data_IF_562257901704
#
_entry.id   IF_562257901704
#
_cell.length_a   1.000
_cell.length_b   1.000
_cell.length_c   1.000
_cell.angle_alpha   90.00
_cell.angle_beta   90.00
_cell.angle_gamma   90.00
#
_symmetry.space_group_name_H-M   'P 1'
#
loop_
_entity.id
_entity.type
_entity.pdbx_description
1 polymer ?
#
# COMPACT_ATOMS: atom_id res chain seq x y z
N UNK A 1 -4.98 -3.57 14.17
CA UNK A 1 -4.57 -2.58 12.80
C UNK A 1 -4.79 -1.77 12.82
N UNK A 2 -4.08 -0.95 12.30
CA UNK A 2 -4.41 0.60 11.55
C UNK A 2 -3.81 0.58 10.18
N UNK A 3 -4.42 1.02 9.08
CA UNK A 3 -3.65 0.97 7.82
C UNK A 3 -4.11 2.61 7.36
N UNK A 4 -2.86 3.09 7.44
CA UNK A 4 -3.04 5.02 6.95
C UNK A 4 -1.82 4.98 5.99
N UNK A 5 -2.60 6.11 4.94
CA UNK A 5 -1.09 6.83 3.64
C UNK A 5 -1.37 7.69 3.92
N UNK A 6 0.00 7.89 2.87
CA UNK A 6 -0.04 9.14 1.95
C UNK A 6 1.18 9.42 1.08
N UNK A 7 1.93 9.85 0.26
CA UNK A 7 2.56 9.77 -0.70
C UNK A 7 3.94 10.62 -0.87
N UNK A 8 4.95 10.41 -1.08
CA UNK A 8 6.24 11.47 -2.09
C UNK A 8 5.85 11.44 -3.13
N UNK A 9 5.60 12.18 -3.98
CA UNK A 9 6.33 12.36 -5.88
C UNK A 9 6.14 13.46 -6.53
N UNK A 10 6.10 13.32 -7.18
CA UNK A 10 5.95 14.12 -8.98
C UNK A 10 4.53 14.41 -8.66
N UNK A 11 4.03 15.71 -8.75
CA UNK A 11 2.73 16.17 -9.10
C UNK A 11 1.62 14.78 -9.72
N UNK A 12 2.27 14.82 -11.17
CA UNK A 12 1.38 14.04 -12.16
C UNK A 12 0.93 12.57 -11.01
N UNK A 13 1.97 12.08 -10.75
CA UNK A 13 2.08 10.78 -9.78
C UNK A 13 1.21 10.81 -8.63
N UNK A 14 1.41 12.12 -7.52
CA UNK A 14 0.18 12.05 -6.90
C UNK A 14 -1.18 12.40 -7.16
N UNK A 15 -1.31 12.45 -8.43
CA UNK A 15 -2.59 13.03 -9.01
C UNK A 15 -3.33 11.65 -9.00
N UNK A 16 -2.73 10.51 -9.96
CA UNK A 16 -2.70 9.06 -10.08
C UNK A 16 -2.58 8.46 -9.02
N UNK A 17 -2.08 8.59 -7.94
CA UNK A 17 -2.31 7.94 -6.85
C UNK A 17 -3.00 8.37 -5.47
N UNK A 18 -4.09 9.23 -5.67
CA UNK A 18 -4.95 9.72 -5.36
C UNK A 18 -6.38 8.86 -5.86
N UNK A 19 -6.57 8.73 -7.46
CA UNK A 19 -7.26 7.64 -7.76
C UNK A 19 -7.67 6.66 -6.93
N UNK A 20 -6.18 5.71 -6.54
CA UNK A 20 -5.98 4.47 -6.78
C UNK A 20 -6.31 4.22 -4.90
N UNK A 21 -5.72 5.40 -4.19
CA UNK A 21 -5.82 5.19 -2.85
C UNK A 21 -6.91 5.05 -2.12
N UNK A 22 -7.75 5.79 -2.44
CA UNK A 22 -9.25 5.66 -2.16
C UNK A 22 -9.82 4.28 -2.03
N UNK A 23 -9.76 4.11 -3.22
CA UNK A 23 -10.31 2.71 -3.24
C UNK A 23 -9.71 1.54 -2.73
N UNK A 24 -8.29 1.39 -2.34
CA UNK A 24 -7.46 0.04 -1.59
C UNK A 24 -7.75 0.86 -0.40
N UNK A 25 -7.22 2.10 0.18
CA UNK A 25 -7.06 1.95 1.24
C UNK A 25 -9.04 1.83 2.25
N UNK A 26 -9.83 2.20 1.91
CA UNK A 26 -10.63 1.75 2.27
C UNK A 26 -11.51 0.24 2.14
N UNK A 27 -10.79 -0.52 1.35
CA UNK A 27 -10.63 -1.78 1.09
C UNK A 27 -9.75 -2.24 2.19
N UNK A 28 -8.77 -2.22 2.12
CA UNK A 28 -7.80 -3.09 3.39
C UNK A 28 -8.41 -2.98 4.60
N UNK A 29 -8.67 -1.41 5.04
CA UNK A 29 -9.17 -1.00 6.31
C UNK A 29 -10.48 -1.96 6.50
N UNK A 30 -11.43 -2.43 5.74
CA UNK A 30 -12.43 -2.81 5.40
C UNK A 30 -12.03 -4.27 6.17
N UNK A 31 -11.34 -5.10 5.00
CA UNK A 31 -10.80 -6.34 5.43
C UNK A 31 -10.15 -6.48 6.74
N UNK A 32 -9.18 -5.82 7.23
CA UNK A 32 -8.41 -5.90 8.24
C UNK A 32 -9.23 -5.79 9.61
N UNK A 33 -10.80 -4.94 9.58
CA UNK A 33 -11.73 -5.32 10.46
C UNK A 33 -12.43 -6.47 10.83
N UNK A 34 -11.78 -7.33 9.64
CA UNK A 34 -13.15 -8.65 9.91
C UNK A 34 -11.92 -9.80 9.85
N UNK A 35 -10.79 -9.49 10.14
CA UNK A 35 -9.49 -10.34 10.15
C UNK A 35 -8.98 -10.41 11.78
N UNK A 36 -8.31 -11.03 12.15
CA UNK A 36 -7.42 -11.47 13.45
C UNK A 36 -5.98 -10.43 13.55
N UNK A 37 -6.22 -9.28 12.21
CA UNK A 37 -5.35 -8.57 12.62
C UNK A 37 -6.35 -7.12 13.23
N UNK A 38 -7.39 -7.33 12.99
CA UNK A 38 -8.26 -6.14 13.79
C UNK A 38 -7.42 -6.40 14.88
N UNK A 39 -7.42 -7.08 16.43
CA UNK A 39 -6.50 -7.25 17.43
C UNK A 39 -5.04 -6.94 17.58
N UNK A 40 -4.22 -7.15 16.41
CA UNK A 40 -3.16 -6.74 16.54
C UNK A 40 -3.15 -5.05 16.89
N UNK A 41 -2.48 -4.51 17.72
CA UNK A 41 -2.22 -3.59 17.97
C UNK A 41 -0.81 -2.56 17.39
N UNK A 42 -0.83 -2.38 16.31
CA UNK A 42 -0.04 -1.43 15.68
C UNK A 42 -0.98 -0.92 14.46
N UNK A 43 0.55 0.23 13.64
CA UNK A 43 -0.06 0.60 12.59
C UNK A 43 1.08 1.17 11.50
N UNK A 44 0.58 0.17 10.12
CA UNK A 44 1.28 0.66 8.68
C UNK A 44 1.24 2.30 8.11
N UNK A 45 2.18 2.60 8.55
CA UNK A 45 1.90 3.88 7.33
C UNK A 45 2.31 3.95 5.81
N UNK A 46 1.57 3.69 5.06
CA UNK A 46 2.25 3.60 3.83
C UNK A 46 2.22 4.81 3.02
N UNK A 47 3.73 5.40 2.96
CA UNK A 47 3.88 6.30 2.09
C UNK A 47 4.96 6.00 0.57
N UNK A 48 4.56 5.54 -0.29
CA UNK A 48 5.02 5.38 -1.41
C UNK A 48 5.62 6.49 -2.03
N UNK A 49 6.59 6.29 -2.26
CA UNK A 49 7.73 7.47 -3.37
C UNK A 49 7.87 6.82 -4.27
N UNK A 50 7.59 8.14 -5.09
CA UNK A 50 7.11 8.10 -6.93
C UNK A 50 8.27 9.21 -7.74
N UNK A 51 8.97 9.36 -7.92
CA UNK A 51 9.72 9.82 -8.21
C UNK A 51 10.26 10.19 -9.80
N UNK A 52 10.33 10.76 -11.19
CA UNK A 52 10.66 10.98 -11.93
C UNK A 52 12.46 9.96 -11.91
N UNK A 53 12.71 9.90 -13.27
CA UNK A 53 14.39 9.01 -12.95
C UNK A 53 15.64 10.26 -12.22
N UNK A 54 15.48 11.09 -13.08
CA UNK A 54 16.47 12.11 -12.48
C UNK A 54 16.61 12.53 -10.74
N UNK A 55 15.45 11.80 -10.20
CA UNK A 55 15.16 12.58 -9.02
C UNK A 55 15.16 11.26 -8.10
N UNK A 56 14.92 9.93 -8.51
CA UNK A 56 14.97 8.90 -7.64
C UNK A 56 16.39 8.77 -6.70
N UNK A 57 17.46 9.19 -7.27
CA UNK A 57 18.86 8.68 -6.36
C UNK A 57 18.37 9.63 -4.97
N UNK A 58 17.89 10.76 -5.18
CA UNK A 58 17.38 11.71 -3.94
C UNK A 58 16.73 11.42 -2.92
N UNK A 59 15.58 10.39 -3.88
CA UNK A 59 13.96 9.97 -2.67
C UNK A 59 14.35 8.64 -2.64
N UNK A 60 15.06 8.00 -2.10
CA UNK A 60 14.99 6.05 -1.95
C UNK A 60 14.52 5.79 -0.99
N UNK A 61 14.00 4.13 -1.12
CA UNK A 61 13.38 3.80 -0.55
C UNK A 61 13.84 3.76 0.82
N UNK A 62 12.72 3.53 2.01
CA UNK A 62 13.42 4.63 3.37
C UNK A 62 12.44 3.54 4.31
N UNK A 63 11.64 2.40 4.73
CA UNK A 63 10.93 1.45 5.16
C UNK A 63 11.32 1.82 6.23
N UNK A 64 11.19 2.09 7.77
CA UNK A 64 11.21 1.80 8.99
C UNK A 64 10.71 1.49 10.09
N UNK A 65 10.72 0.62 10.98
CA UNK A 65 10.15 0.27 12.53
C UNK A 65 10.10 1.50 13.39
N UNK A 66 8.92 1.97 13.86
CA UNK A 66 9.23 3.06 14.97
C UNK A 66 8.51 2.11 16.36
N UNK A 67 9.31 1.45 16.68
CA UNK A 67 8.80 0.65 18.35
C UNK A 67 8.37 1.32 19.33
N UNK A 68 8.65 2.50 19.32
CA UNK A 68 7.83 3.29 20.72
C UNK A 68 6.80 3.33 20.29
N UNK A 69 6.18 3.63 19.29
CA UNK A 69 4.80 3.68 18.92
C UNK A 69 4.28 2.46 18.31
N UNK A 70 4.58 1.74 18.07
CA UNK A 70 4.77 0.68 16.99
C UNK A 70 4.05 0.69 15.81
N UNK A 71 4.59 1.44 15.14
CA UNK A 71 4.75 1.57 13.73
C UNK A 71 5.34 1.54 12.92
N UNK A 72 5.23 0.80 11.59
CA UNK A 72 6.05 0.60 10.60
C UNK A 72 5.68 1.37 9.49
N UNK A 73 6.43 2.16 9.07
CA UNK A 73 6.17 3.47 8.09
C UNK A 73 6.89 2.52 6.88
N UNK A 74 6.03 2.16 6.54
CA UNK A 74 6.28 1.43 4.88
C UNK A 74 6.47 2.46 3.80
N UNK A 75 7.83 2.48 2.99
CA UNK A 75 8.26 3.81 2.15
C UNK A 75 8.63 3.21 0.92
N UNK A 76 8.20 2.28 0.48
CA UNK A 76 8.57 1.75 -1.08
C UNK A 76 9.30 3.20 -1.89
N UNK A 77 9.69 2.56 -2.91
CA UNK A 77 10.14 3.49 -4.20
C UNK A 77 9.30 2.61 -5.62
N UNK A 78 8.66 3.70 -6.11
CA UNK A 78 7.64 2.69 -6.77
C UNK A 78 7.80 3.30 -8.38
N UNK A 79 7.78 2.35 -9.53
CA UNK A 79 8.18 2.91 -10.68
C UNK A 79 7.76 3.84 -11.24
N UNK A 80 8.19 4.77 -11.52
CA UNK A 80 7.27 6.38 -12.00
C UNK A 80 7.03 6.11 -12.99
N UNK A 81 7.13 5.48 -14.34
CA UNK A 81 6.84 5.86 -15.58
C UNK A 81 5.91 4.42 -15.59
N UNK A 82 5.80 3.21 -14.93
CA UNK A 82 4.80 2.22 -15.00
C UNK A 82 3.80 3.30 -14.12
N UNK A 83 3.65 3.68 -13.30
CA UNK A 83 2.74 4.49 -12.31
C UNK A 83 2.18 5.10 -13.24
N UNK A 84 2.64 6.50 -13.36
CA UNK A 84 1.74 7.34 -14.33
C UNK A 84 1.48 6.67 -15.72
N UNK A 85 2.40 5.91 -16.50
CA UNK A 85 1.73 5.38 -17.80
C UNK A 85 0.66 4.38 -17.85
N UNK A 86 0.32 4.03 -16.67
CA UNK A 86 0.05 2.48 -16.97
C UNK A 86 -1.58 2.57 -16.57
N UNK A 87 -2.28 1.49 -16.43
CA UNK A 87 -3.96 1.33 -16.81
C UNK A 87 -3.99 1.85 -15.47
N UNK A 88 -5.82 1.96 -14.88
CA UNK A 88 -5.63 2.01 -13.65
C UNK A 88 -5.03 0.56 -12.72
N UNK A 89 -5.87 -0.63 -13.22
CA UNK A 89 -5.35 -1.74 -13.09
C UNK A 89 -3.90 -1.98 -12.54
N UNK A 90 -3.24 -1.97 -13.64
CA UNK A 90 -1.59 -1.43 -13.05
C UNK A 90 -1.40 -0.97 -12.38
N UNK A 91 -1.78 0.34 -11.92
CA UNK A 91 -1.59 1.42 -10.76
C UNK A 91 -1.58 0.14 -9.35
N UNK A 92 -2.63 0.28 -9.57
CA UNK A 92 -3.62 -0.75 -8.27
C UNK A 92 -2.46 -1.77 -8.31
N UNK A 93 -2.19 -2.70 -8.95
CA UNK A 93 -0.79 -4.07 -9.24
C UNK A 93 0.15 -3.18 -8.48
N UNK A 94 0.70 -2.02 -8.68
CA UNK A 94 1.81 -1.49 -8.57
C UNK A 94 1.96 -0.97 -7.44
N UNK A 95 0.86 -0.11 -7.15
CA UNK A 95 0.15 0.16 -5.49
C UNK A 95 0.45 -1.34 -3.89
N UNK A 96 0.03 -1.97 -4.37
CA UNK A 96 -0.27 -3.22 -3.89
C UNK A 96 1.10 -4.08 -3.78
N UNK A 97 2.09 -4.21 -4.83
CA UNK A 97 3.27 -4.88 -4.66
C UNK A 97 3.96 -3.95 -3.65
N UNK A 98 3.90 -2.82 -3.85
CA UNK A 98 4.18 -1.59 -2.64
C UNK A 98 4.37 -2.17 -1.44
N UNK A 99 3.22 -2.33 -1.13
CA UNK A 99 2.50 -3.21 -0.06
C UNK A 99 3.41 -4.30 0.60
N UNK A 100 3.54 -5.04 -0.43
CA UNK A 100 4.42 -6.58 0.27
C UNK A 100 5.14 -6.32 0.84
N UNK A 101 6.58 -5.58 1.12
CA UNK A 101 7.12 -5.47 1.58
C UNK A 101 7.13 -5.05 2.70
N UNK A 102 6.07 -4.84 3.68
CA UNK A 102 5.47 -4.78 4.97
C UNK A 102 5.65 -6.23 6.17
N UNK A 103 5.55 -7.49 5.43
CA UNK A 103 6.08 -8.98 6.39
C UNK A 103 7.12 -8.62 7.36
N UNK A 104 8.03 -7.93 7.35
CA UNK A 104 9.08 -7.91 7.88
C UNK A 104 9.45 -6.89 8.62
N UNK A 105 8.51 -5.92 8.73
CA UNK A 105 8.50 -4.60 9.53
C UNK A 105 7.17 -4.89 10.35
N UNK A 106 6.35 -6.00 10.00
CA UNK A 106 4.95 -5.85 11.28
C UNK A 106 5.79 -7.30 12.17
N UNK A 107 6.52 -8.05 11.38
CA UNK A 107 7.20 -9.72 12.43
C UNK A 107 8.11 -8.48 13.60
N UNK A 108 8.97 -7.61 12.87
CA UNK A 108 9.42 -6.95 14.09
C UNK A 108 8.87 -6.19 15.49
N UNK A 109 7.26 -5.61 14.94
CA UNK A 109 6.21 -4.86 15.90
C UNK A 109 5.81 -6.62 16.66
N UNK A 110 5.64 -7.53 16.38
CA UNK A 110 5.61 -8.72 16.95
C UNK A 110 4.26 -9.45 16.42
N UNK A 111 3.69 -8.94 15.06
CA UNK A 111 2.83 -10.10 14.38
C UNK A 111 3.67 -11.13 14.41
N UNK A 112 2.30 -11.86 14.52
CA UNK A 112 2.87 -13.80 14.17
C UNK A 112 3.20 -13.99 12.76
N UNK A 113 3.44 -15.23 12.56
CA UNK A 113 3.77 -15.27 11.14
C UNK A 113 2.41 -15.77 10.46
N UNK A 114 1.20 -16.31 11.26
CA UNK A 114 -0.06 -16.17 10.49
C UNK A 114 -0.50 -14.51 10.58
N UNK A 115 -0.43 -13.99 10.88
CA UNK A 115 -0.80 -12.72 10.96
C UNK A 115 -0.18 -11.91 9.58
N UNK A 116 1.21 -12.30 9.65
CA UNK A 116 2.22 -11.85 8.29
C UNK A 116 1.23 -12.32 7.07
N UNK A 117 0.80 -13.64 7.20
CA UNK A 117 0.33 -14.31 6.11
C UNK A 117 -1.21 -13.65 5.87
N UNK A 118 -2.27 -13.30 7.37
CA UNK A 118 -3.51 -12.70 6.56
C UNK A 118 -2.76 -11.52 6.04
N UNK A 119 -1.91 -11.13 6.47
CA UNK A 119 -1.97 -9.32 5.46
C UNK A 119 -1.59 -9.13 4.17
N UNK A 120 -0.68 -10.79 3.88
CA UNK A 120 -0.41 -10.48 2.40
C UNK A 120 -1.68 -11.03 1.63
N UNK A 121 -2.69 -12.39 2.25
CA UNK A 121 -4.26 -12.39 1.75
C UNK A 121 -4.97 -11.29 1.68
N UNK A 122 -4.88 -10.14 2.27
CA UNK A 122 -5.83 -9.23 2.57
C UNK A 122 -5.32 -8.39 1.34
N UNK A 123 -4.12 -8.49 0.78
CA UNK A 123 -3.58 -7.17 0.16
C UNK A 123 -3.98 -8.50 -1.42
N UNK A 124 -4.18 -9.67 -1.57
CA UNK A 124 -4.32 -10.05 -2.42
C UNK A 124 -6.29 -9.42 -3.02
N UNK A 125 -6.96 -10.29 -1.76
CA UNK A 125 -8.60 -9.99 -2.00
C UNK A 125 -8.43 -8.60 -2.05
N UNK A 126 -7.60 -7.35 -1.92
CA UNK A 126 -8.08 -5.73 -2.22
C UNK A 126 -7.51 -5.92 -3.72
N UNK A 127 -6.66 -6.40 -3.80
CA UNK A 127 -6.08 -6.17 -5.38
C UNK A 127 -7.21 -6.59 -6.49
N UNK A 128 -7.97 -8.28 -6.10
CA UNK A 128 -9.12 -8.78 -6.87
C UNK A 128 -10.17 -7.92 -6.75
N UNK A 129 -10.69 -7.47 -5.42
CA UNK A 129 -12.04 -6.56 -5.30
C UNK A 129 -11.74 -5.38 -6.49
N UNK A 130 -10.53 -4.60 -5.79
CA UNK A 130 -10.84 -3.39 -7.00
C UNK A 130 -10.22 -3.31 -8.77
N UNK A 131 -10.01 -4.60 -8.44
CA UNK A 131 -9.52 -4.94 -10.12
C UNK A 131 -11.06 -4.95 -10.78
N UNK A 132 -11.97 -5.90 -10.42
CA UNK A 132 -13.04 -6.37 -10.47
C UNK A 132 -14.10 -5.05 -10.63
N UNK A 133 -13.76 -3.76 -9.45
CA UNK A 133 -14.44 -2.85 -9.90
C UNK A 133 -14.42 -2.01 -11.00
N UNK A 134 -13.16 -1.76 -11.17
CA UNK A 134 -12.46 -1.06 -12.48
C UNK A 134 -13.32 -1.46 -13.78
N UNK A 135 -13.28 -2.73 -13.72
CA UNK A 135 -13.17 -4.00 -15.02
C UNK A 135 -14.95 -3.65 -15.13
N UNK A 136 -15.98 -3.25 -13.80
CA UNK A 136 -16.79 -3.20 -14.32
C UNK A 136 -17.45 -2.10 -15.01
N UNK A 137 -17.97 -2.03 -16.69
CA UNK A 137 -18.82 -1.04 -17.17
C UNK A 137 -19.55 -0.38 -16.40
N UNK A 138 -19.46 0.96 -16.76
CA UNK A 138 -20.17 1.96 -15.44
C UNK A 138 -21.76 1.96 -16.35
N UNK A 139 -22.82 1.58 -15.79
CA UNK A 139 -24.38 1.53 -16.18
C UNK A 139 -24.37 2.74 -16.57
N UNK A 140 -25.13 2.25 -18.30
CA UNK A 140 -25.63 2.88 -19.04
C UNK A 140 -26.86 3.51 -18.50
#
# INVERSE_FOLDING_TARGET
>A
MEFWSAAEGNGVAIDRLHEVRHLIESQINALISLSELKSFSAKVRYIPIIMTADRRDRYPARSRVERKNRIYNCCPQLDYDAFVSGSPVERVAIYIDGLRGCGPGLAKLGATSEQVTEFDRILDETLQIVTEQLNRPSPT
#
